data_IF_906813594506
#
_entry.id   IF_906813594506
#
_cell.length_a   1.000
_cell.length_b   1.000
_cell.length_c   1.000
_cell.angle_alpha   90.00
_cell.angle_beta   90.00
_cell.angle_gamma   90.00
#
_symmetry.space_group_name_H-M   'P 1'
#
loop_
_entity.id
_entity.type
_entity.pdbx_description
1 polymer ?
#
# COMPACT_ATOMS: atom_id res chain seq x y z
N UNK A 1 -34.34 5.61 -32.54
CA UNK A 1 -34.26 5.93 -31.12
C UNK A 1 -34.25 4.77 -30.22
N UNK A 2 -33.66 3.88 -29.92
CA UNK A 2 -33.73 3.10 -28.40
C UNK A 2 -33.94 3.97 -27.02
N UNK A 3 -34.26 3.47 -26.03
CA UNK A 3 -34.53 3.99 -24.97
C UNK A 3 -33.61 3.97 -23.98
N UNK A 4 -33.15 4.59 -23.18
CA UNK A 4 -32.52 5.45 -22.05
C UNK A 4 -32.84 4.30 -21.06
N UNK A 5 -32.13 3.52 -20.41
CA UNK A 5 -32.07 2.74 -19.35
C UNK A 5 -31.92 3.73 -18.65
N UNK A 6 -32.69 3.97 -17.70
CA UNK A 6 -32.97 4.14 -15.98
C UNK A 6 -32.38 3.02 -15.17
N UNK A 7 -30.84 3.89 -15.14
CA UNK A 7 -30.29 3.43 -13.13
C UNK A 7 -30.78 3.36 -12.15
N UNK A 8 -31.41 2.13 -11.63
CA UNK A 8 -31.51 2.55 -10.51
C UNK A 8 -31.03 2.68 -9.44
N UNK A 9 -30.57 3.93 -8.76
CA UNK A 9 -30.12 3.85 -7.68
C UNK A 9 -30.62 3.58 -6.29
N UNK A 10 -30.15 2.53 -6.27
CA UNK A 10 -30.33 1.66 -5.02
C UNK A 10 -29.80 2.66 -3.41
N UNK A 11 -30.67 3.16 -2.82
CA UNK A 11 -30.86 3.81 -1.81
C UNK A 11 -29.75 2.90 -0.54
N UNK A 12 -28.40 3.20 0.37
CA UNK A 12 -27.46 2.98 0.90
C UNK A 12 -28.38 3.34 2.21
N UNK A 13 -29.09 2.45 2.91
CA UNK A 13 -29.96 2.71 4.26
C UNK A 13 -28.13 3.06 5.29
N UNK A 14 -27.41 4.11 5.55
CA UNK A 14 -26.54 3.98 6.71
C UNK A 14 -27.61 3.81 7.92
N UNK A 15 -27.12 3.22 8.97
CA UNK A 15 -27.39 2.95 9.95
C UNK A 15 -26.32 4.10 10.86
N UNK A 16 -26.74 4.94 10.89
CA UNK A 16 -25.94 5.75 11.93
C UNK A 16 -25.95 5.63 12.96
N UNK A 17 -25.07 4.93 14.25
CA UNK A 17 -25.21 5.08 15.61
C UNK A 17 -24.93 6.61 16.04
N UNK A 18 -25.71 7.10 16.31
CA UNK A 18 -26.13 8.74 17.21
C UNK A 18 -25.18 8.51 18.48
N UNK A 19 -24.18 8.88 18.91
CA UNK A 19 -23.77 9.26 20.06
C UNK A 19 -24.74 10.59 21.18
N UNK A 20 -25.73 10.31 21.53
CA UNK A 20 -26.21 11.14 22.67
C UNK A 20 -25.49 12.07 23.62
N UNK A 21 -25.10 13.38 22.69
CA UNK A 21 -24.56 14.08 24.15
C UNK A 21 -26.10 15.29 24.61
N UNK A 22 -27.24 14.79 25.44
CA UNK A 22 -27.90 16.31 26.29
C UNK A 22 -27.07 16.86 26.83
N UNK A 23 -26.40 18.00 26.73
CA UNK A 23 -26.85 18.35 27.96
C UNK A 23 -27.64 20.37 27.65
N UNK A 24 -28.56 20.09 28.15
CA UNK A 24 -29.70 21.51 28.18
C UNK A 24 -30.18 21.56 29.66
N UNK A 25 -29.47 22.91 30.07
CA UNK A 25 -29.59 23.72 31.29
C UNK A 25 -30.74 24.07 31.40
N UNK A 26 -31.63 23.50 32.49
CA UNK A 26 -32.85 23.95 33.81
C UNK A 26 -32.45 24.17 34.58
N UNK A 27 -33.03 25.78 35.24
CA UNK A 27 -33.05 26.31 36.33
C UNK A 27 -34.00 26.09 37.53
N UNK A 28 -33.90 25.95 38.69
CA UNK A 28 -34.67 26.88 39.54
C UNK A 28 -36.25 26.25 39.92
N UNK A 29 -36.50 26.30 41.45
CA UNK A 29 -36.31 26.68 42.89
C UNK A 29 -37.21 25.72 43.98
N UNK A 30 -36.95 26.16 45.01
CA UNK A 30 -37.77 26.10 46.01
C UNK A 30 -38.33 24.43 46.53
N UNK A 31 -38.12 24.00 47.76
CA UNK A 31 -38.56 24.89 49.06
C UNK A 31 -38.38 23.72 50.39
N UNK A 32 -37.96 23.84 51.40
CA UNK A 32 -38.48 23.85 52.99
C UNK A 32 -38.62 22.15 52.95
N UNK A 33 -37.92 21.64 54.29
CA UNK A 33 -38.36 21.94 55.15
C UNK A 33 -37.76 20.95 56.38
N UNK A 34 -37.58 21.24 58.10
CA UNK A 34 -36.95 20.24 58.83
C UNK A 34 -37.61 19.53 59.53
N UNK A 35 -36.83 18.33 60.40
CA UNK A 35 -37.07 17.72 60.79
C UNK A 35 -36.40 15.91 61.05
N UNK A 36 -35.84 15.84 62.15
CA UNK A 36 -35.20 15.88 63.32
C UNK A 36 -35.65 14.74 63.86
N UNK A 37 -35.16 13.53 64.37
CA UNK A 37 -35.11 12.34 65.57
C UNK A 37 -35.06 11.20 65.27
N UNK A 38 -34.68 10.65 64.68
CA UNK A 38 -33.59 9.34 65.63
C UNK A 38 -35.03 8.13 66.35
N UNK A 39 -35.25 7.02 65.98
CA UNK A 39 -34.80 6.17 67.15
C UNK A 39 -34.82 4.70 66.38
N UNK A 40 -33.34 3.85 67.39
CA UNK A 40 -33.26 3.00 67.26
C UNK A 40 -33.59 1.74 66.77
N UNK A 41 -33.26 0.67 66.04
CA UNK A 41 -33.17 -0.58 65.98
C UNK A 41 -32.00 -1.72 65.58
N UNK A 42 -32.06 -2.35 66.54
CA UNK A 42 -30.71 -3.48 65.94
C UNK A 42 -30.81 -4.21 65.02
N UNK A 43 -29.55 -4.07 64.22
CA UNK A 43 -29.15 -5.21 63.37
C UNK A 43 -27.53 -5.63 63.74
N UNK A 44 -27.70 -6.72 64.22
CA UNK A 44 -26.31 -7.41 64.26
C UNK A 44 -24.92 -7.34 63.48
N UNK A 45 -23.94 -7.02 64.19
CA UNK A 45 -22.58 -7.42 63.96
C UNK A 45 -22.80 -9.19 62.98
N UNK A 46 -22.27 -8.50 61.59
CA UNK A 46 -21.27 -9.32 61.13
C UNK A 46 -20.57 -8.11 60.12
N UNK A 47 -19.08 -7.61 61.47
CA UNK A 47 -18.03 -6.94 60.91
C UNK A 47 -17.42 -8.24 59.79
N UNK A 48 -17.38 -8.71 58.85
CA UNK A 48 -16.51 -8.96 58.01
C UNK A 48 -15.70 -8.29 57.19
N UNK A 49 -15.20 -7.70 58.24
CA UNK A 49 -14.12 -6.34 57.73
C UNK A 49 -13.17 -7.46 56.76
N UNK A 50 -13.21 -7.57 55.46
CA UNK A 50 -12.42 -7.89 54.68
C UNK A 50 -11.31 -7.28 54.27
N UNK A 51 -10.34 -7.58 54.83
CA UNK A 51 -9.05 -6.66 55.08
C UNK A 51 -8.23 -7.17 54.27
N UNK A 52 -8.72 -6.84 52.57
CA UNK A 52 -7.87 -6.86 51.81
C UNK A 52 -6.65 -6.43 51.32
N UNK A 53 -5.52 -7.29 51.64
CA UNK A 53 -4.98 -6.24 51.18
C UNK A 53 -4.36 -5.27 50.20
N UNK A 54 -4.23 -4.55 50.13
CA UNK A 54 -3.72 -3.87 49.03
C UNK A 54 -3.25 -4.61 47.56
N UNK A 55 -2.24 -5.67 48.01
CA UNK A 55 -2.11 -6.48 46.72
C UNK A 55 -3.56 -6.99 46.13
N UNK A 56 -3.84 -7.72 46.91
CA UNK A 56 -5.36 -8.34 46.63
C UNK A 56 -6.31 -7.20 45.90
N UNK A 57 -6.59 -6.01 46.40
CA UNK A 57 -7.15 -4.81 45.57
C UNK A 57 -6.56 -4.46 44.43
N UNK A 58 -5.58 -4.43 44.34
CA UNK A 58 -4.86 -4.22 42.87
C UNK A 58 -4.89 -5.30 41.71
N UNK A 59 -4.38 -6.56 42.49
CA UNK A 59 -5.35 -7.81 41.54
C UNK A 59 -6.37 -7.72 40.84
N UNK A 60 -7.31 -7.57 41.44
CA UNK A 60 -8.86 -7.58 41.59
C UNK A 60 -9.03 -6.14 40.99
N UNK A 61 -8.27 -5.37 40.57
CA UNK A 61 -8.78 -3.70 39.64
C UNK A 61 -8.79 -4.09 38.26
N UNK A 62 -9.75 -4.24 37.86
CA UNK A 62 -10.77 -4.53 36.18
C UNK A 62 -9.41 -4.67 35.26
N UNK A 63 -8.89 -3.18 35.29
CA UNK A 63 -7.63 -3.28 34.47
C UNK A 63 -6.51 -4.70 34.37
N UNK A 64 -6.35 -4.92 35.58
CA UNK A 64 -5.35 -5.84 35.99
C UNK A 64 -5.88 -6.85 35.43
N UNK A 65 -7.18 -7.63 35.90
CA UNK A 65 -7.73 -8.90 35.47
C UNK A 65 -7.80 -9.09 33.79
N UNK A 66 -8.00 -7.61 33.11
CA UNK A 66 -8.56 -7.65 31.55
C UNK A 66 -6.88 -7.56 30.98
N UNK A 67 -5.62 -6.65 31.68
CA UNK A 67 -4.47 -6.48 31.31
C UNK A 67 -4.11 -8.39 30.20
N UNK A 68 -3.58 -9.42 31.09
CA UNK A 68 -3.49 -10.60 30.16
C UNK A 68 -3.89 -11.00 28.98
N UNK A 69 -5.01 -10.64 29.21
CA UNK A 69 -6.17 -10.97 27.79
C UNK A 69 -5.43 -10.31 26.54
N UNK A 70 -4.86 -9.27 26.58
CA UNK A 70 -4.39 -7.90 25.48
C UNK A 70 -3.02 -8.54 25.88
N UNK A 71 -2.40 -8.08 26.96
CA UNK A 71 -0.90 -8.35 26.49
C UNK A 71 0.03 -9.55 26.54
N UNK A 72 -0.66 -10.44 26.90
CA UNK A 72 -0.16 -11.61 26.33
C UNK A 72 -0.08 -12.17 24.89
N UNK A 73 -1.09 -11.79 24.11
CA UNK A 73 -0.87 -12.32 22.49
C UNK A 73 -0.57 -11.44 22.25
N UNK A 74 -0.21 -9.97 22.53
CA UNK A 74 0.39 -9.27 21.82
C UNK A 74 1.75 -9.24 22.13
N UNK A 75 2.45 -9.39 23.22
CA UNK A 75 3.59 -9.71 23.38
C UNK A 75 4.31 -11.24 23.08
N UNK A 76 3.20 -11.83 22.30
CA UNK A 76 3.75 -13.42 21.68
C UNK A 76 3.57 -12.62 20.09
N UNK A 77 2.95 -12.62 19.94
CA UNK A 77 2.97 -11.72 18.19
C UNK A 77 4.56 -10.70 18.13
N UNK A 78 4.66 -10.60 18.89
CA UNK A 78 5.68 -9.20 18.80
C UNK A 78 6.75 -10.28 18.74
N UNK A 79 7.24 -11.00 19.66
CA UNK A 79 8.02 -12.24 20.66
C UNK A 79 8.43 -13.04 19.02
N UNK A 80 6.73 -13.29 18.14
CA UNK A 80 6.95 -14.41 17.13
C UNK A 80 7.28 -13.69 15.87
N UNK A 81 7.30 -12.40 15.48
CA UNK A 81 8.04 -11.45 14.40
C UNK A 81 9.70 -11.54 14.90
N UNK A 82 9.88 -11.01 16.24
CA UNK A 82 10.95 -10.80 16.68
C UNK A 82 12.16 -11.88 15.86
N UNK A 83 11.60 -13.23 17.06
CA UNK A 83 12.42 -14.30 16.55
C UNK A 83 12.52 -14.76 15.31
N UNK A 84 11.07 -14.33 14.35
CA UNK A 84 10.81 -15.00 12.99
C UNK A 84 12.20 -14.31 12.23
N UNK A 85 12.37 -12.83 12.18
CA UNK A 85 12.60 -11.94 11.37
C UNK A 85 13.99 -10.99 11.74
N UNK A 86 14.40 -11.04 12.71
CA UNK A 86 15.61 -10.49 13.70
C UNK A 86 16.36 -11.27 14.16
N UNK A 87 15.97 -12.09 15.43
CA UNK A 87 16.55 -13.74 16.17
C UNK A 87 16.25 -14.75 15.92
N UNK A 88 16.19 -15.46 14.47
CA UNK A 88 16.00 -16.93 14.37
C UNK A 88 17.13 -17.88 15.11
N UNK A 89 18.27 -17.07 15.05
CA UNK A 89 19.30 -17.85 15.87
C UNK A 89 18.89 -18.13 17.27
N UNK A 90 17.74 -17.57 17.85
CA UNK A 90 17.85 -18.11 19.01
C UNK A 90 16.84 -19.53 19.47
N UNK A 91 16.06 -19.96 18.06
CA UNK A 91 15.65 -21.45 18.31
C UNK A 91 16.27 -22.10 18.04
N UNK A 92 17.79 -21.88 17.08
CA UNK A 92 18.57 -23.04 16.70
C UNK A 92 18.85 -23.92 17.80
N UNK A 93 19.23 -23.86 18.69
CA UNK A 93 19.66 -24.58 20.21
C UNK A 93 18.19 -25.92 20.69
N UNK A 94 17.02 -25.14 19.97
CA UNK A 94 15.84 -26.30 19.64
C UNK A 94 15.88 -27.20 18.52
N UNK A 95 16.68 -26.99 17.89
CA UNK A 95 16.63 -27.95 16.25
C UNK A 95 15.72 -27.25 15.64
N UNK A 96 15.44 -26.28 15.55
CA UNK A 96 14.65 -24.86 14.52
C UNK A 96 15.21 -24.14 14.01
N UNK A 97 15.52 -24.73 12.79
CA UNK A 97 16.56 -23.51 11.47
C UNK A 97 15.47 -23.06 10.89
N UNK A 98 15.74 -22.06 11.49
CA UNK A 98 14.60 -20.44 10.61
C UNK A 98 15.50 -19.96 9.64
N UNK A 99 15.02 -19.35 8.75
CA UNK A 99 15.64 -17.93 7.95
C UNK A 99 16.34 -17.04 8.51
N UNK A 100 17.76 -16.92 7.87
CA UNK A 100 18.23 -16.31 8.82
C UNK A 100 17.60 -14.51 7.82
N UNK A 101 18.21 -13.30 9.22
CA UNK A 101 17.47 -11.91 9.50
C UNK A 101 18.26 -11.46 7.94
N UNK A 102 17.34 -10.55 7.57
CA UNK A 102 17.69 -9.58 6.31
C UNK A 102 17.68 -8.91 6.64
N UNK A 103 18.37 -7.20 7.01
CA UNK A 103 18.45 -5.92 7.20
C UNK A 103 17.84 -5.02 5.86
N UNK A 104 17.33 -4.11 6.15
CA UNK A 104 17.07 -2.79 5.26
C UNK A 104 17.88 -2.78 4.05
N UNK A 105 19.13 -2.90 4.30
CA UNK A 105 19.94 -2.59 3.03
C UNK A 105 20.26 -3.54 2.49
N UNK A 106 20.54 -4.94 2.79
CA UNK A 106 20.91 -6.33 2.64
C UNK A 106 20.39 -6.21 1.24
N UNK A 107 21.17 -7.44 0.59
CA UNK A 107 21.06 -7.56 -0.71
C UNK A 107 19.48 -8.37 -0.43
N UNK A 108 18.28 -8.18 -1.32
CA UNK A 108 17.51 -8.85 -1.71
C UNK A 108 17.46 -9.56 -3.40
N UNK A 109 16.49 -10.29 -3.54
CA UNK A 109 16.42 -10.84 -4.99
C UNK A 109 15.78 -9.60 -5.87
N UNK A 110 14.74 -9.40 -5.49
CA UNK A 110 13.44 -8.32 -6.78
C UNK A 110 12.92 -7.17 -6.32
N UNK A 111 12.88 -6.24 -7.06
CA UNK A 111 11.70 -5.34 -6.62
C UNK A 111 11.09 -5.03 -8.12
N UNK A 112 9.50 -5.62 -7.99
CA UNK A 112 8.79 -5.52 -8.76
C UNK A 112 7.80 -3.72 -8.52
N UNK A 113 8.13 -3.24 -10.09
CA UNK A 113 7.73 -1.74 -9.92
C UNK A 113 6.13 -1.75 -10.74
N UNK A 114 5.08 -1.41 -10.91
CA UNK A 114 3.82 -1.29 -11.58
C UNK A 114 3.20 -0.05 -10.85
N UNK A 115 2.26 0.38 -11.66
CA UNK A 115 1.48 1.44 -11.18
C UNK A 115 0.32 1.21 -10.35
N UNK A 116 -0.37 2.01 -9.80
CA UNK A 116 -1.64 1.90 -8.66
C UNK A 116 -2.70 1.36 -9.61
N UNK A 117 -3.59 0.40 -8.63
CA UNK A 117 -3.96 -0.29 -9.77
C UNK A 117 -3.90 -1.12 -11.07
N UNK A 118 -2.61 -1.77 -11.08
CA UNK A 118 -1.96 -2.55 -12.17
C UNK A 118 -2.05 -3.89 -11.74
N UNK A 119 -2.58 -3.98 -10.82
CA UNK A 119 -2.57 -5.73 -10.20
C UNK A 119 -1.45 -6.15 -9.02
N UNK A 120 -0.33 -4.99 -8.47
CA UNK A 120 0.28 -5.30 -7.59
C UNK A 120 0.22 -6.09 -6.44
N UNK A 121 -1.35 -6.09 -6.23
CA UNK A 121 -1.40 -6.69 -4.74
C UNK A 121 -1.66 -7.85 -5.03
N UNK A 122 -2.50 -8.47 -6.46
CA UNK A 122 -2.44 -9.86 -6.70
C UNK A 122 -0.88 -10.62 -7.23
N UNK A 123 -0.12 -9.79 -7.76
CA UNK A 123 1.30 -10.45 -7.92
C UNK A 123 2.24 -10.36 -6.35
N UNK A 124 1.87 -10.03 -5.73
CA UNK A 124 2.33 -10.24 -4.67
C UNK A 124 1.53 -11.66 -4.05
N UNK A 125 0.64 -11.77 -3.64
CA UNK A 125 -0.53 -12.88 -3.19
C UNK A 125 0.01 -14.22 -3.80
N UNK A 126 0.26 -13.97 -5.49
CA UNK A 126 0.63 -14.88 -5.92
C UNK A 126 2.17 -15.67 -6.05
N UNK A 127 2.89 -14.95 -5.68
CA UNK A 127 4.12 -15.11 -5.50
C UNK A 127 4.50 -15.59 -3.83
N UNK A 128 3.40 -15.08 -3.12
CA UNK A 128 3.75 -15.54 -2.16
C UNK A 128 2.82 -16.89 -1.38
N UNK A 129 1.78 -17.24 -1.84
CA UNK A 129 1.02 -18.19 -1.97
C UNK A 129 1.22 -19.00 -2.39
N UNK A 130 1.28 -19.05 -3.75
CA UNK A 130 1.63 -20.11 -4.63
C UNK A 130 3.31 -20.69 -4.70
N UNK A 131 4.18 -19.69 -5.14
CA UNK A 131 5.67 -20.01 -4.58
C UNK A 131 6.43 -19.94 -2.66
N UNK A 132 5.52 -19.47 -2.14
CA UNK A 132 6.07 -19.10 -1.01
C UNK A 132 7.15 -18.80 -0.62
N UNK A 133 7.16 -17.30 -1.43
CA UNK A 133 8.34 -16.46 -1.42
C UNK A 133 7.47 -15.06 -0.48
N UNK A 134 8.76 -14.48 -0.09
CA UNK A 134 8.60 -13.30 1.11
C UNK A 134 8.76 -12.25 0.54
N UNK A 135 7.44 -12.45 0.04
CA UNK A 135 7.51 -10.93 -0.85
C UNK A 135 6.71 -9.46 -0.19
N UNK A 136 7.11 -8.86 0.19
CA UNK A 136 6.24 -7.30 0.20
C UNK A 136 5.13 -6.82 -0.48
N UNK A 137 4.12 -6.26 -0.04
CA UNK A 137 3.42 -5.30 -1.14
C UNK A 137 3.54 -4.06 -0.50
N UNK A 138 4.33 -3.26 -1.36
CA UNK A 138 4.25 -1.83 -1.20
C UNK A 138 5.79 -1.55 -0.42
N UNK A 139 6.04 -2.79 1.04
CA UNK A 139 6.59 -2.36 1.74
C UNK A 139 8.13 -3.00 1.48
N UNK A 140 8.83 -2.30 2.09
CA UNK A 140 10.49 -3.34 1.79
C UNK A 140 11.30 -3.26 3.35
N UNK A 141 10.55 -3.04 4.16
CA UNK A 141 11.11 -3.02 5.46
C UNK A 141 11.08 -4.60 6.13
N UNK A 142 11.82 -4.89 6.20
CA UNK A 142 12.71 -6.62 6.23
C UNK A 142 12.92 -6.72 7.83
N UNK A 143 12.72 -5.85 8.80
CA UNK A 143 12.72 -5.82 10.03
C UNK A 143 11.33 -6.00 10.72
N UNK A 144 10.57 -6.13 9.79
CA UNK A 144 8.82 -5.76 10.64
C UNK A 144 8.11 -6.73 9.68
N UNK A 145 8.23 -7.03 8.93
CA UNK A 145 7.82 -7.71 7.04
C UNK A 145 8.22 -8.28 7.06
N UNK A 146 7.57 -9.60 6.30
CA UNK A 146 8.24 -10.97 5.56
C UNK A 146 8.54 -10.22 4.26
N UNK A 147 9.51 -9.70 4.08
CA UNK A 147 9.89 -8.80 2.85
C UNK A 147 11.31 -9.24 2.33
N UNK A 148 12.21 -10.41 3.12
CA UNK A 148 13.14 -10.90 2.51
C UNK A 148 13.36 -11.67 1.07
N UNK A 149 12.53 -11.79 0.72
CA UNK A 149 12.92 -11.93 -1.29
C UNK A 149 12.60 -11.15 -2.17
N UNK A 150 11.64 -9.72 -1.47
CA UNK A 150 11.79 -8.71 -2.64
C UNK A 150 10.58 -7.82 -2.17
N UNK A 151 10.11 -6.68 -3.30
CA UNK A 151 9.23 -6.01 -2.65
C UNK A 151 8.59 -6.10 -4.40
N UNK A 152 7.09 -6.11 -3.69
CA UNK A 152 5.73 -5.45 -5.43
C UNK A 152 5.39 -4.38 -4.73
N UNK A 153 6.00 -3.05 -5.59
CA UNK A 153 5.56 -1.79 -5.12
C UNK A 153 5.10 -0.98 -6.61
N UNK A 154 4.62 -0.33 -6.17
CA UNK A 154 3.81 1.13 -7.07
C UNK A 154 4.79 2.61 -6.61
N UNK A 155 4.83 2.78 -5.62
CA UNK A 155 5.60 4.10 -5.13
C UNK A 155 7.04 4.02 -5.32
N UNK A 156 7.91 2.41 -5.00
CA UNK A 156 9.17 2.42 -5.30
C UNK A 156 9.01 3.28 -6.72
N UNK A 157 9.04 3.48 -7.68
CA UNK A 157 8.73 4.06 -9.13
C UNK A 157 9.69 5.39 -8.63
N UNK A 158 9.55 6.20 -8.07
CA UNK A 158 10.26 7.46 -7.05
C UNK A 158 11.67 7.31 -7.33
N UNK A 159 12.29 5.79 -7.20
CA UNK A 159 13.94 5.59 -7.37
C UNK A 159 14.68 6.05 -8.80
N UNK A 160 12.97 5.66 -10.06
CA UNK A 160 13.55 6.34 -11.57
C UNK A 160 12.93 7.73 -12.06
N UNK A 161 12.44 8.30 -10.84
CA UNK A 161 11.90 9.44 -11.48
C UNK A 161 13.13 10.43 -11.37
N UNK A 162 13.10 11.58 -11.91
CA UNK A 162 14.27 12.73 -11.87
C UNK A 162 13.33 13.15 -10.60
N UNK A 163 14.32 13.90 -9.83
CA UNK A 163 13.51 14.47 -8.58
C UNK A 163 12.96 16.62 -9.53
N UNK A 164 12.47 16.96 -8.56
CA UNK A 164 12.27 18.65 -9.44
C UNK A 164 13.80 19.55 -9.29
N UNK A 165 13.84 19.94 -10.01
CA UNK A 165 15.24 20.56 -10.25
C UNK A 165 15.52 22.00 -9.71
N UNK A 166 13.97 22.48 -9.05
CA UNK A 166 13.80 23.58 -8.30
C UNK A 166 13.81 23.24 -6.99
N UNK A 167 14.16 23.89 -5.80
CA UNK A 167 13.90 24.07 -4.56
C UNK A 167 12.60 24.59 -4.24
N UNK A 168 11.98 25.24 -4.62
CA UNK A 168 10.70 25.32 -4.70
C UNK A 168 9.87 23.78 -5.22
N UNK A 169 10.13 23.27 -5.97
CA UNK A 169 9.50 21.88 -6.70
C UNK A 169 10.08 21.09 -5.67
N UNK A 170 11.11 20.66 -4.98
CA UNK A 170 11.26 19.46 -4.27
C UNK A 170 10.04 19.86 -3.15
N UNK A 171 10.57 21.29 -2.27
CA UNK A 171 9.71 21.26 -1.44
C UNK A 171 8.21 20.82 -1.09
N UNK A 172 7.69 21.73 -2.26
CA UNK A 172 6.32 21.50 -2.30
C UNK A 172 5.60 19.65 -3.12
N UNK A 173 6.50 18.85 -3.47
CA UNK A 173 7.05 17.61 -4.03
C UNK A 173 6.47 17.21 -2.38
N UNK A 174 7.52 17.30 -1.97
CA UNK A 174 7.50 16.28 -0.40
C UNK A 174 6.47 17.21 0.20
N UNK A 175 5.91 17.57 0.79
CA UNK A 175 4.61 18.76 1.02
C UNK A 175 3.84 17.79 0.77
N UNK A 176 3.00 17.47 -0.70
CA UNK A 176 2.14 16.38 -1.11
C UNK A 176 1.93 14.91 -0.83
N UNK A 177 3.69 14.89 -0.97
CA UNK A 177 3.89 13.34 -0.74
C UNK A 177 3.83 12.80 1.05
N UNK A 178 4.11 14.02 1.54
CA UNK A 178 4.22 13.98 2.98
C UNK A 178 3.07 14.51 3.79
N UNK A 179 1.90 14.66 2.79
CA UNK A 179 0.40 14.86 3.46
C UNK A 179 -0.13 13.35 3.83
N UNK A 180 -0.85 13.72 4.93
CA UNK A 180 -1.92 12.29 4.93
C UNK A 180 -2.85 12.23 3.85
N UNK A 181 -1.59 11.88 2.40
CA UNK A 181 -3.14 11.05 1.90
C UNK A 181 -3.46 10.21 1.86
N UNK A 182 -4.68 9.96 1.25
CA UNK A 182 -5.79 8.94 2.24
C UNK A 182 -5.36 7.60 2.47
N UNK A 183 -5.88 6.77 3.11
CA UNK A 183 -4.85 5.75 3.27
C UNK A 183 -4.89 4.69 2.02
N UNK A 184 -5.36 4.81 1.03
CA UNK A 184 -5.18 4.39 -0.27
C UNK A 184 -4.61 4.47 -1.23
N UNK A 185 -4.03 5.89 -0.90
CA UNK A 185 -2.81 6.80 -1.80
C UNK A 185 -1.07 6.06 -1.02
N UNK A 186 -0.80 5.67 0.02
CA UNK A 186 0.02 4.65 -0.09
C UNK A 186 1.39 5.07 -0.26
N UNK A 187 1.98 5.88 0.57
CA UNK A 187 3.49 6.63 0.97
C UNK A 187 3.08 6.28 2.36
N UNK A 188 3.91 5.24 2.72
CA UNK A 188 4.15 5.49 4.81
C UNK A 188 5.53 5.41 4.69
N UNK A 189 6.41 6.21 5.61
CA UNK A 189 7.86 5.98 5.79
C UNK A 189 8.35 4.76 6.12
N UNK A 190 7.25 4.05 7.44
CA UNK A 190 7.65 2.11 7.58
C UNK A 190 7.76 1.52 6.57
N UNK A 191 7.07 1.80 5.45
CA UNK A 191 7.19 1.04 4.11
C UNK A 191 8.55 0.70 3.32
N UNK A 192 9.56 1.82 4.16
CA UNK A 192 10.87 1.89 3.67
C UNK A 192 11.89 1.21 4.78
N UNK A 193 11.78 1.45 5.88
CA UNK A 193 13.05 0.86 6.97
C UNK A 193 11.36 1.30 8.36
N UNK A 194 11.92 0.67 9.59
CA UNK A 194 11.70 0.76 10.81
C UNK A 194 11.83 2.19 10.86
N UNK A 195 10.97 2.98 11.79
CA UNK A 195 11.19 4.18 12.35
C UNK A 195 12.15 4.91 12.86
N UNK A 196 13.66 6.09 12.30
CA UNK A 196 14.67 6.27 12.91
C UNK A 196 14.26 6.69 14.23
N UNK A 197 13.12 8.23 14.42
CA UNK A 197 12.75 8.94 15.08
C UNK A 197 11.88 8.43 16.08
N UNK A 198 11.31 6.83 16.43
CA UNK A 198 10.69 6.09 17.37
C UNK A 198 9.41 6.18 17.17
N UNK A 199 8.99 6.81 15.83
CA UNK A 199 7.52 7.05 15.64
C UNK A 199 6.93 6.01 15.55
N UNK A 200 5.75 5.46 16.39
CA UNK A 200 4.54 4.82 16.96
C UNK A 200 3.99 3.98 15.31
N UNK A 201 4.40 2.68 14.91
CA UNK A 201 3.86 1.60 13.76
C UNK A 201 2.14 1.71 14.14
N UNK A 202 1.73 1.81 14.84
CA UNK A 202 0.27 1.86 15.61
C UNK A 202 -0.56 3.09 15.00
N UNK A 203 0.17 3.85 14.77
CA UNK A 203 -0.28 5.18 14.41
C UNK A 203 -0.22 5.30 12.62
N UNK A 204 -1.14 5.54 12.42
CA UNK A 204 -1.77 5.60 10.76
C UNK A 204 -1.04 6.44 10.29
N UNK A 205 -0.83 7.95 10.30
CA UNK A 205 0.24 9.24 10.12
C UNK A 205 0.26 10.30 11.23
N UNK A 206 1.21 10.69 11.60
CA UNK A 206 1.08 12.07 12.62
C UNK A 206 2.53 13.03 12.11
N UNK A 207 3.06 13.42 13.06
CA UNK A 207 3.96 15.06 12.66
C UNK A 207 5.26 14.21 13.14
N UNK A 208 5.09 12.86 13.45
CA UNK A 208 6.50 12.38 13.18
C UNK A 208 6.95 11.71 11.75
N UNK A 209 5.87 10.81 11.66
CA UNK A 209 5.92 10.35 10.12
C UNK A 209 5.69 11.18 9.13
N UNK A 210 5.48 12.30 9.39
CA UNK A 210 5.75 13.26 7.92
C UNK A 210 6.93 14.19 8.31
N UNK A 211 7.74 14.10 9.29
CA UNK A 211 9.41 14.52 9.37
C UNK A 211 9.77 13.39 9.12
N UNK A 212 9.77 12.29 9.23
CA UNK A 212 10.52 10.71 8.63
C UNK A 212 10.17 10.88 7.02
N UNK A 213 8.89 11.18 6.77
CA UNK A 213 8.50 11.14 4.89
C UNK A 213 9.53 12.10 4.50
N UNK A 214 9.66 12.90 4.87
CA UNK A 214 10.97 14.01 3.70
C UNK A 214 12.18 13.05 3.67
N UNK A 215 12.11 12.66 4.97
CA UNK A 215 14.01 12.07 4.58
C UNK A 215 14.00 10.55 3.76
N UNK A 216 12.83 10.06 3.97
CA UNK A 216 12.73 8.78 3.28
C UNK A 216 12.56 9.45 1.53
N UNK A 217 12.16 10.07 1.26
CA UNK A 217 11.64 10.82 -0.13
C UNK A 217 13.02 11.24 -0.69
N UNK A 218 14.09 11.93 0.13
CA UNK A 218 15.19 12.85 -0.22
C UNK A 218 15.90 11.26 -0.60
N UNK A 219 15.86 10.36 0.24
CA UNK A 219 17.07 9.49 -0.08
C UNK A 219 16.56 8.41 -1.44
N UNK A 220 14.94 8.36 -1.85
CA UNK A 220 15.04 7.26 -2.02
C UNK A 220 14.37 8.44 -3.56
N UNK A 221 14.10 9.28 -3.66
CA UNK A 221 13.96 9.83 -5.16
C UNK A 221 14.79 9.87 -6.32
N UNK A 222 14.90 9.39 -7.49
CA UNK A 222 15.81 9.81 -8.53
C UNK A 222 16.72 8.91 -8.13
N UNK A 223 16.91 7.93 -6.88
CA UNK A 223 18.51 7.67 -6.49
C UNK A 223 18.65 6.29 -7.46
N UNK A 224 18.19 5.55 -8.10
CA UNK A 224 18.85 4.54 -9.06
C UNK A 224 18.92 5.25 -10.89
N UNK A 225 18.61 6.72 -10.58
CA UNK A 225 19.58 6.99 -11.83
C UNK A 225 21.24 7.76 -11.83
N UNK A 226 21.67 7.48 -13.07
CA UNK A 226 22.95 7.17 -13.03
C UNK A 226 23.65 8.91 -12.92
N UNK A 227 23.31 9.92 -13.22
CA UNK A 227 23.56 11.23 -12.70
C UNK A 227 23.48 11.90 -11.27
N UNK A 228 22.74 11.10 -10.00
CA UNK A 228 22.43 11.73 -9.30
C UNK A 228 23.26 11.76 -8.28
N UNK A 229 23.34 13.33 -7.45
CA UNK A 229 24.88 12.71 -6.49
C UNK A 229 24.62 12.02 -5.47
N UNK A 230 23.69 11.47 -5.01
CA UNK A 230 23.63 10.32 -4.20
C UNK A 230 23.65 9.36 -5.07
N UNK A 231 24.88 8.06 -4.83
CA UNK A 231 24.96 6.59 -5.08
C UNK A 231 23.98 5.78 -4.23
N UNK A 232 22.11 5.87 -4.20
CA UNK A 232 21.85 4.85 -3.69
C UNK A 232 21.99 3.80 -3.81
N UNK A 233 22.57 2.49 -2.85
CA UNK A 233 22.88 1.45 -3.75
C UNK A 233 20.79 0.77 -3.20
N UNK A 234 20.44 0.40 -4.52
CA UNK A 234 19.20 -0.23 -4.10
C UNK A 234 19.64 -1.38 -3.72
N UNK A 235 18.75 -2.22 -2.55
CA UNK A 235 18.79 -3.24 -1.31
C UNK A 235 18.64 -4.48 -2.95
N UNK A 236 17.65 -4.49 -4.00
CA UNK A 236 17.36 -5.20 -5.51
C UNK A 236 18.42 -5.66 -6.05
N UNK A 237 18.41 -6.75 -6.49
CA UNK A 237 19.36 -7.28 -7.19
C UNK A 237 18.66 -7.17 -8.90
N UNK A 238 17.78 -7.20 -8.44
CA UNK A 238 16.67 -6.90 -9.74
C UNK A 238 15.57 -6.64 -9.83
N UNK A 239 15.31 -5.71 -10.85
CA UNK A 239 14.53 -4.77 -11.09
C UNK A 239 13.20 -4.75 -12.11
N UNK A 240 12.06 -5.55 -11.99
CA UNK A 240 11.09 -5.65 -12.69
C UNK A 240 9.94 -5.07 -13.07
N UNK A 241 9.26 -4.46 -14.22
CA UNK A 241 8.46 -3.50 -14.54
C UNK A 241 7.45 -4.59 -14.94
N UNK A 242 6.23 -4.81 -14.49
CA UNK A 242 5.21 -4.66 -14.00
C UNK A 242 4.38 -4.20 -14.83
N UNK A 243 3.66 -4.50 -15.81
CA UNK A 243 2.41 -3.83 -17.14
C UNK A 243 1.46 -4.68 -17.43
N UNK A 244 -0.10 -3.63 -17.06
CA UNK A 244 -1.13 -4.33 -17.02
C UNK A 244 -1.97 -3.41 -18.06
N UNK A 245 -2.60 -3.69 -19.19
CA UNK A 245 -2.88 -2.97 -20.30
C UNK A 245 -3.23 -1.51 -19.74
N UNK A 246 -2.84 -0.91 -20.62
CA UNK A 246 -3.12 0.62 -20.11
C UNK A 246 -4.84 1.36 -19.92
N UNK A 247 -5.72 0.62 -20.39
CA UNK A 247 -7.04 1.10 -20.39
C UNK A 247 -7.60 0.49 -19.38
N UNK A 248 -6.82 -1.13 -19.07
CA UNK A 248 -7.27 -1.99 -17.91
C UNK A 248 -7.34 -0.99 -16.88
N UNK A 249 -6.05 -0.17 -16.79
CA UNK A 249 -5.33 0.58 -15.42
C UNK A 249 -6.01 1.66 -15.35
N UNK A 250 -6.12 2.44 -16.33
CA UNK A 250 -7.15 3.59 -16.35
C UNK A 250 -8.47 3.39 -16.02
N UNK A 251 -8.94 2.43 -16.44
CA UNK A 251 -10.61 2.14 -15.55
C UNK A 251 -10.60 2.12 -14.22
N UNK A 252 -9.24 0.79 -13.54
CA UNK A 252 -9.41 1.17 -12.28
C UNK A 252 -9.25 1.90 -11.55
N UNK A 253 -8.20 2.92 -12.17
CA UNK A 253 -8.04 3.99 -11.39
C UNK A 253 -9.26 5.32 -11.29
N UNK A 254 -10.04 5.44 -12.64
CA UNK A 254 -11.41 5.91 -12.25
C UNK A 254 -12.15 5.65 -11.39
N UNK A 255 -12.54 4.38 -11.04
CA UNK A 255 -13.56 3.69 -10.42
C UNK A 255 -12.71 4.32 -8.54
N UNK A 256 -11.56 4.21 -8.67
CA UNK A 256 -10.64 4.43 -7.06
C UNK A 256 -10.78 5.95 -6.63
N UNK A 257 -10.65 6.77 -8.26
CA UNK A 257 -10.38 7.84 -7.93
C UNK A 257 -11.55 9.04 -8.55
N UNK A 258 -12.49 8.79 -9.45
CA UNK A 258 -13.29 9.75 -9.77
C UNK A 258 -14.50 10.02 -8.83
N UNK A 259 -15.18 10.69 -8.49
CA UNK A 259 -16.28 10.83 -7.45
C UNK A 259 -17.60 11.07 -8.45
N UNK A 260 -18.47 10.33 -8.57
CA UNK A 260 -19.26 9.78 -10.01
C UNK A 260 -19.43 9.15 -10.54
N UNK A 261 -18.00 8.20 -11.04
CA UNK A 261 -17.73 7.85 -12.06
C UNK A 261 -17.40 8.29 -13.23
N UNK A 262 -17.07 8.26 -14.53
CA UNK A 262 -16.73 8.67 -15.50
C UNK A 262 -17.00 9.85 -15.81
N UNK A 263 -17.88 10.34 -15.85
CA UNK A 263 -17.86 11.80 -15.28
C UNK A 263 -18.40 12.75 -14.47
N UNK A 264 -17.33 12.20 -13.79
CA UNK A 264 -16.76 12.58 -12.31
C UNK A 264 -16.04 13.32 -11.89
N UNK A 265 -15.62 14.30 -11.05
CA UNK A 265 -14.98 14.56 -10.57
C UNK A 265 -13.40 14.15 -10.09
N UNK A 266 -12.10 14.38 -10.51
CA UNK A 266 -10.99 14.03 -9.66
C UNK A 266 -11.12 14.13 -8.50
N UNK A 267 -10.49 13.41 -7.36
CA UNK A 267 -10.25 13.07 -6.20
C UNK A 267 -8.89 14.06 -6.34
N UNK A 268 -9.31 15.17 -4.98
CA UNK A 268 -7.99 16.23 -5.04
C UNK A 268 -7.14 15.40 -4.36
N UNK A 269 -6.94 14.89 -3.81
CA UNK A 269 -5.72 13.50 -3.22
C UNK A 269 -5.19 12.99 -4.25
N UNK A 270 -5.75 12.35 -5.65
CA UNK A 270 -5.08 11.76 -6.96
C UNK A 270 -4.39 12.91 -7.50
N UNK A 271 -5.27 14.41 -7.46
CA UNK A 271 -4.37 15.30 -8.32
C UNK A 271 -3.42 16.00 -7.30
N UNK A 272 -3.17 16.09 -6.08
CA UNK A 272 -2.36 16.20 -5.91
C UNK A 272 -0.95 15.90 -5.64
N UNK A 273 -1.27 14.09 -6.10
CA UNK A 273 0.09 13.02 -5.50
C UNK A 273 0.47 13.04 -7.42
N UNK A 274 -0.46 12.93 -7.88
CA UNK A 274 0.32 12.72 -9.44
C UNK A 274 1.03 13.88 -9.73
N UNK A 275 0.73 15.39 -9.67
CA UNK A 275 1.57 16.65 -9.39
C UNK A 275 2.60 16.67 -8.62
N UNK A 276 2.87 15.88 -7.55
CA UNK A 276 3.57 15.69 -6.74
C UNK A 276 4.67 14.47 -7.52
N UNK A 277 4.31 13.53 -7.20
CA UNK A 277 5.48 12.26 -8.06
C UNK A 277 6.08 12.82 -9.56
N UNK A 278 5.01 13.31 -10.34
CA UNK A 278 5.63 13.94 -11.66
C UNK A 278 5.61 15.42 -11.69
N UNK A 279 7.01 15.92 -11.25
CA UNK A 279 6.62 17.71 -10.62
C UNK A 279 7.16 18.30 -12.03
N UNK A 280 7.95 17.94 -13.13
CA UNK A 280 7.79 18.70 -14.47
C UNK A 280 6.79 18.30 -15.66
N UNK A 281 5.91 17.76 -15.15
CA UNK A 281 4.63 17.68 -16.61
C UNK A 281 3.31 18.57 -15.91
N UNK A 282 2.84 19.17 -16.99
CA UNK A 282 2.27 20.24 -16.44
C UNK A 282 0.81 19.58 -16.37
N UNK A 283 0.25 19.76 -15.19
CA UNK A 283 -1.24 18.69 -15.22
C UNK A 283 -2.43 19.56 -15.51
N UNK A 284 -3.37 20.17 -16.45
CA UNK A 284 -3.84 21.20 -16.34
C UNK A 284 -5.33 20.74 -15.08
N UNK A 285 -5.68 21.82 -14.57
CA UNK A 285 -6.99 21.32 -13.38
C UNK A 285 -7.85 21.22 -14.05
N UNK A 286 -8.28 21.21 -15.33
CA UNK A 286 -9.38 21.08 -15.98
C UNK A 286 -9.97 19.72 -16.59
N UNK A 287 -8.33 19.13 -16.63
CA UNK A 287 -8.74 17.50 -17.09
C UNK A 287 -9.63 16.48 -16.46
N UNK A 288 -10.45 16.42 -17.21
CA UNK A 288 -11.70 15.38 -17.00
C UNK A 288 -10.96 13.84 -15.86
N UNK A 289 -12.17 13.13 -15.29
CA UNK A 289 -10.99 12.41 -14.37
C UNK A 289 -10.62 11.05 -15.24
N UNK A 290 -11.37 10.65 -16.54
CA UNK A 290 -10.50 9.79 -17.28
C UNK A 290 -9.07 10.42 -17.92
N UNK A 291 -8.77 11.71 -18.34
CA UNK A 291 -8.12 12.49 -18.68
C UNK A 291 -6.97 12.33 -17.54
N UNK A 292 -6.84 12.71 -16.47
CA UNK A 292 -6.11 12.91 -15.00
C UNK A 292 -5.91 11.47 -14.82
N UNK A 293 -6.29 10.25 -15.43
CA UNK A 293 -5.78 8.60 -14.80
C UNK A 293 -4.72 8.44 -16.15
N UNK A 294 -5.36 8.75 -17.04
CA UNK A 294 -4.62 8.27 -18.60
C UNK A 294 -2.99 9.04 -18.47
N UNK A 295 -2.87 10.28 -18.03
CA UNK A 295 -1.70 11.09 -18.30
C UNK A 295 -1.43 10.70 -17.40
N UNK A 296 -1.58 10.20 -15.91
CA UNK A 296 -1.22 9.26 -14.97
C UNK A 296 -0.47 8.08 -15.11
N UNK A 297 -1.20 6.83 -16.22
CA UNK A 297 -0.71 5.90 -16.39
C UNK A 297 0.59 6.30 -17.84
N UNK A 298 0.42 7.53 -18.51
CA UNK A 298 1.38 7.79 -19.81
C UNK A 298 2.94 8.08 -18.74
N UNK A 299 2.45 9.19 -18.07
CA UNK A 299 3.71 9.35 -17.10
C UNK A 299 4.61 8.80 -16.22
N UNK A 300 3.95 7.49 -15.90
CA UNK A 300 4.48 6.09 -15.36
C UNK A 300 5.13 5.56 -16.04
N UNK A 301 4.25 4.92 -16.74
CA UNK A 301 5.07 4.04 -17.53
C UNK A 301 6.27 4.45 -18.40
N UNK A 302 6.11 5.91 -19.44
CA UNK A 302 7.18 6.11 -19.90
C UNK A 302 8.38 6.88 -18.89
N UNK A 303 8.58 7.29 -17.62
CA UNK A 303 9.85 6.69 -16.96
C UNK A 303 9.94 5.35 -16.36
N UNK A 304 9.38 4.26 -16.91
CA UNK A 304 10.15 3.07 -16.18
C UNK A 304 10.75 2.79 -17.66
N UNK A 305 10.13 3.04 -18.83
CA UNK A 305 10.44 2.55 -20.09
C UNK A 305 11.90 3.66 -20.45
N UNK A 306 11.62 4.52 -19.82
CA UNK A 306 12.93 5.48 -19.65
C UNK A 306 14.31 4.94 -19.01
N UNK A 307 13.97 4.47 -18.01
CA UNK A 307 14.44 3.77 -16.60
C UNK A 307 15.03 2.17 -17.68
N UNK A 308 14.07 1.48 -17.85
CA UNK A 308 14.65 0.74 -19.07
C UNK A 308 15.95 0.36 -20.46
N UNK A 309 15.34 1.58 -20.68
CA UNK A 309 16.34 2.58 -22.12
C UNK A 309 17.75 2.52 -21.19
N UNK A 310 17.97 3.13 -19.83
CA UNK A 310 18.81 3.41 -19.23
C UNK A 310 19.43 2.03 -18.74
N UNK A 311 19.03 0.45 -18.88
CA UNK A 311 19.44 -0.40 -18.16
C UNK A 311 19.38 -0.63 -16.83
N UNK A 312 18.24 0.19 -15.96
CA UNK A 312 17.94 0.25 -14.58
C UNK A 312 16.94 -0.75 -14.07
N UNK A 313 16.17 -1.08 -15.40
CA UNK A 313 15.41 -2.15 -15.37
C UNK A 313 15.40 -3.58 -16.07
N UNK A 314 15.57 -4.51 -15.55
CA UNK A 314 16.06 -5.75 -15.75
C UNK A 314 14.86 -6.44 -16.78
N UNK A 315 13.83 -6.61 -16.78
CA UNK A 315 12.57 -6.93 -17.55
C UNK A 315 11.54 -6.43 -17.07
N UNK A 316 10.71 -6.71 -18.37
CA UNK A 316 9.32 -6.24 -18.21
C UNK A 316 8.68 -7.16 -18.27
N UNK A 317 7.27 -7.71 -17.74
CA UNK A 317 6.21 -8.62 -18.18
C UNK A 317 4.78 -8.40 -17.78
N UNK A 318 3.74 -8.50 -18.39
CA UNK A 318 2.55 -8.53 -18.64
C UNK A 318 1.72 -9.13 -17.78
N UNK A 319 1.28 -8.29 -16.80
CA UNK A 319 0.37 -9.33 -15.31
C UNK A 319 -0.91 -10.16 -16.18
N UNK A 320 -1.19 -10.03 -17.41
CA UNK A 320 -1.85 -11.13 -17.99
C UNK A 320 -1.69 -12.14 -19.07
N UNK A 321 -0.48 -11.92 -19.01
CA UNK A 321 -0.04 -12.91 -19.95
C UNK A 321 1.01 -13.84 -19.14
N UNK A 322 1.66 -13.77 -17.53
CA UNK A 322 2.52 -13.85 -16.85
C UNK A 322 2.20 -14.78 -15.66
N UNK A 323 2.71 -16.61 -15.40
CA UNK A 323 2.15 -16.88 -14.54
C UNK A 323 3.41 -16.41 -13.19
N UNK A 324 3.05 -16.76 -11.86
CA UNK A 324 4.14 -16.55 -10.71
C UNK A 324 5.35 -17.14 -11.66
N UNK A 325 5.54 -18.88 -12.12
CA UNK A 325 7.03 -19.54 -12.42
C UNK A 325 7.49 -18.41 -13.63
N UNK A 326 6.73 -17.76 -14.26
CA UNK A 326 7.60 -16.74 -15.51
C UNK A 326 8.22 -15.76 -14.55
N UNK A 327 7.65 -14.73 -13.65
CA UNK A 327 8.17 -13.88 -12.86
C UNK A 327 9.17 -13.99 -12.17
N UNK A 328 9.31 -15.33 -11.29
CA UNK A 328 10.35 -16.22 -10.65
C UNK A 328 11.49 -16.71 -11.53
N UNK A 329 11.06 -16.59 -12.78
CA UNK A 329 12.46 -17.00 -13.41
C UNK A 329 12.60 -15.56 -13.98
N UNK A 330 12.12 -14.71 -14.39
CA UNK A 330 12.68 -12.76 -14.31
C UNK A 330 13.64 -12.93 -13.53
N UNK A 331 12.86 -12.87 -12.07
CA UNK A 331 13.77 -12.25 -10.97
C UNK A 331 14.46 -12.66 -10.63
N UNK A 332 15.22 -14.13 -11.21
CA UNK A 332 16.33 -15.07 -10.97
C UNK A 332 16.39 -15.70 -10.21
N UNK A 333 15.21 -16.49 -9.52
CA UNK A 333 14.98 -17.41 -8.11
C UNK A 333 15.21 -18.48 -8.79
N UNK A 334 14.51 -18.91 -10.20
CA UNK A 334 15.03 -20.11 -10.72
C UNK A 334 16.17 -19.84 -11.90
N UNK A 335 17.42 -20.59 -11.40
CA UNK A 335 18.50 -20.82 -12.36
C UNK A 335 18.69 -21.17 -13.14
N UNK A 336 18.86 -20.13 -14.50
CA UNK A 336 19.02 -20.37 -15.78
C UNK A 336 20.79 -20.71 -15.78
N UNK A 337 21.70 -19.75 -15.25
CA UNK A 337 23.01 -20.13 -15.20
C UNK A 337 23.52 -19.70 -13.98
N UNK A 338 24.45 -19.50 -13.35
CA UNK A 338 25.69 -19.91 -12.29
C UNK A 338 25.42 -18.39 -11.37
N UNK A 339 25.09 -17.27 -12.29
CA UNK A 339 24.91 -15.93 -11.41
C UNK A 339 23.87 -15.60 -11.08
N UNK A 340 22.74 -16.70 -10.50
CA UNK A 340 21.43 -16.74 -9.90
C UNK A 340 22.05 -17.06 -8.44
N UNK A 341 23.32 -17.32 -8.15
CA UNK A 341 22.71 -17.87 -6.57
C UNK A 341 23.12 -17.33 -5.78
N UNK A 342 24.06 -15.90 -5.78
CA UNK A 342 24.58 -15.17 -4.40
C UNK A 342 24.09 -14.60 -4.00
N UNK A 343 22.76 -14.28 -3.98
CA UNK A 343 21.52 -13.59 -3.39
C UNK A 343 20.34 -14.14 -2.88
N UNK A 344 20.06 -15.08 -4.15
CA UNK A 344 18.59 -15.98 -3.47
C UNK A 344 19.43 -16.87 -2.49
N UNK A 345 18.36 -17.01 -1.26
CA UNK A 345 18.52 -17.98 0.05
C UNK A 345 18.37 -19.36 -0.59
N UNK A 346 19.25 -20.31 -0.69
CA UNK A 346 19.45 -21.61 -1.79
C UNK A 346 18.41 -22.09 -1.52
N UNK A 347 17.44 -22.71 -0.09
CA UNK A 347 16.62 -23.02 -0.07
C UNK A 347 15.42 -22.61 -1.16
N UNK A 348 15.22 -21.49 -0.99
CA UNK A 348 14.29 -21.05 -1.92
C UNK A 348 14.32 -21.06 -3.16
N UNK A 349 15.74 -21.25 -3.96
CA UNK A 349 15.88 -21.35 -5.32
C UNK A 349 15.52 -22.92 -5.90
N UNK A 350 15.82 -23.96 -4.84
CA UNK A 350 14.92 -25.32 -4.87
C UNK A 350 13.51 -25.46 -4.85
N UNK A 351 13.23 -24.79 -3.92
CA UNK A 351 12.06 -25.11 -3.20
C UNK A 351 11.09 -24.27 -4.39
N UNK A 352 11.41 -22.79 -5.00
CA UNK A 352 10.16 -22.02 -6.18
C UNK A 352 10.88 -22.97 -7.15
N UNK A 353 11.82 -24.10 -7.52
CA UNK A 353 12.19 -24.73 -8.79
C UNK A 353 11.45 -26.02 -8.94
N UNK A 354 11.06 -26.15 -7.76
CA UNK A 354 10.47 -27.66 -7.49
C UNK A 354 8.75 -27.35 -7.73
N UNK A 355 8.15 -26.26 -7.00
CA UNK A 355 6.96 -25.69 -6.97
C UNK A 355 6.76 -25.76 -8.71
N UNK A 356 7.69 -25.06 -9.43
CA UNK A 356 7.36 -24.27 -10.73
C UNK A 356 7.49 -25.98 -11.50
N UNK A 357 8.29 -26.65 -11.42
CA UNK A 357 8.12 -27.93 -11.52
C UNK A 357 6.82 -29.14 -11.74
N UNK A 358 6.58 -29.12 -10.50
CA UNK A 358 5.02 -29.65 -9.81
C UNK A 358 3.53 -28.79 -10.00
N UNK A 359 3.71 -28.18 -9.66
CA UNK A 359 2.46 -27.16 -9.29
C UNK A 359 1.61 -26.49 -10.90
N UNK A 360 0.66 -27.04 -11.04
CA UNK A 360 -0.06 -26.02 -12.29
C UNK A 360 -0.30 -24.62 -12.34
N UNK A 361 -0.97 -24.61 -10.90
CA UNK A 361 -1.69 -23.49 -10.50
C UNK A 361 -0.75 -22.20 -10.76
N UNK A 362 0.87 -22.72 -10.19
CA UNK A 362 1.84 -21.52 -10.46
C UNK A 362 2.32 -21.11 -11.31
N UNK A 363 2.14 -22.22 -12.92
CA UNK A 363 2.35 -22.17 -14.15
C UNK A 363 1.16 -21.80 -14.88
N UNK A 364 0.01 -21.51 -14.63
CA UNK A 364 -1.42 -20.67 -14.80
C UNK A 364 -1.09 -19.15 -14.96
N UNK A 365 -1.47 -18.66 -15.62
CA UNK A 365 -1.75 -16.92 -16.17
C UNK A 365 -2.28 -16.70 -14.84
N UNK A 366 -1.74 -15.60 -14.13
CA UNK A 366 -2.27 -14.62 -12.66
C UNK A 366 -3.59 -13.95 -13.55
N UNK A 367 -4.73 -14.30 -12.42
CA UNK A 367 -5.90 -13.92 -12.95
C UNK A 367 -6.01 -13.10 -11.60
N UNK A 368 -6.76 -12.20 -11.62
CA UNK A 368 -7.03 -10.72 -10.82
C UNK A 368 -8.31 -11.75 -9.74
N UNK A 369 -7.86 -12.27 -8.32
CA UNK A 369 -8.76 -12.64 -7.56
C UNK A 369 -9.15 -11.68 -6.83
N UNK A 370 -8.37 -10.93 -5.86
CA UNK A 370 -8.80 -9.73 -5.02
C UNK A 370 -9.78 -8.93 -5.26
N UNK A 371 -9.74 -8.68 -6.63
CA UNK A 371 -10.22 -7.22 -6.79
C UNK A 371 -11.75 -7.58 -7.27
N UNK A 372 -12.17 -8.23 -6.55
CA UNK A 372 -13.76 -8.63 -7.24
C UNK A 372 -14.77 -7.19 -6.57
N UNK A 373 -14.52 -6.12 -6.34
CA UNK A 373 -15.39 -5.24 -5.82
C UNK A 373 -15.54 -4.21 -7.05
N UNK A 374 -14.34 -3.87 -8.09
CA UNK A 374 -14.22 -3.19 -8.91
C UNK A 374 -14.25 -3.56 -10.23
N UNK A 375 -14.32 -5.21 -10.80
CA UNK A 375 -14.03 -5.77 -11.97
C UNK A 375 -15.68 -4.97 -12.76
N UNK A 376 -15.61 -4.56 -13.81
CA UNK A 376 -17.02 -4.28 -14.58
C UNK A 376 -17.80 -3.28 -13.85
N UNK A 377 -17.12 -2.69 -12.93
CA UNK A 377 -17.57 -1.26 -12.91
C UNK A 377 -17.15 -0.03 -13.99
N UNK A 378 -16.44 -0.28 -14.57
CA UNK A 378 -16.26 0.54 -15.54
C UNK A 378 -15.61 -0.08 -16.20
N UNK A 379 -16.01 -0.09 -17.61
CA UNK A 379 -15.26 -0.72 -18.69
C UNK A 379 -15.13 0.72 -20.36
N UNK A 380 -13.87 0.80 -20.63
CA UNK A 380 -13.37 2.10 -21.23
C UNK A 380 -13.34 1.26 -22.83
N UNK A 381 -14.02 2.39 -24.08
CA UNK A 381 -13.39 2.46 -25.25
C UNK A 381 -12.40 3.03 -25.40
N UNK A 382 -11.70 3.47 -26.64
CA UNK A 382 -10.83 4.04 -27.22
C UNK A 382 -11.75 5.40 -27.59
N UNK A 383 -12.66 5.26 -27.83
CA UNK A 383 -13.02 6.64 -27.98
C UNK A 383 -13.31 7.83 -27.04
N UNK A 384 -13.81 6.75 -25.16
CA UNK A 384 -13.90 7.62 -24.39
C UNK A 384 -12.59 8.43 -23.84
N UNK A 385 -11.29 8.07 -24.99
CA UNK A 385 -10.35 8.98 -24.41
C UNK A 385 -9.89 10.24 -25.24
N UNK A 386 -10.94 10.57 -26.23
CA UNK A 386 -11.46 11.77 -27.35
C UNK A 386 -11.76 12.74 -25.91
N UNK A 387 -11.18 13.76 -26.43
CA UNK A 387 -11.72 14.96 -26.50
C UNK A 387 -12.96 15.80 -26.29
N UNK A 388 -13.83 16.09 -25.50
CA UNK A 388 -15.45 16.18 -25.79
C UNK A 388 -16.40 15.11 -24.88
N UNK A 389 -15.07 14.15 -24.75
CA UNK A 389 -16.03 13.26 -24.15
C UNK A 389 -15.84 13.05 -22.56
N UNK A 390 -16.84 13.17 -21.68
CA UNK A 390 -16.76 12.51 -19.90
C UNK A 390 -16.57 13.61 -18.99
N UNK A 391 -17.17 15.23 -19.62
CA UNK A 391 -16.52 16.22 -19.45
C UNK A 391 -14.95 17.08 -19.22
N UNK A 392 -14.05 16.36 -20.55
CA UNK A 392 -13.07 16.45 -20.87
C UNK A 392 -13.41 18.26 -21.48
N UNK A 393 -12.22 19.16 -21.22
CA UNK A 393 -12.82 20.34 -21.98
C UNK A 393 -11.74 20.54 -23.17
N UNK A 394 -11.20 19.63 -23.51
CA UNK A 394 -10.45 19.49 -25.03
C UNK A 394 -11.18 19.54 -26.17
N UNK A 395 -10.89 19.96 -27.36
CA UNK A 395 -12.03 20.06 -28.08
C UNK A 395 -12.52 18.45 -28.81
N UNK A 396 -13.95 18.77 -29.26
CA UNK A 396 -14.69 17.54 -29.61
C UNK A 396 -13.74 16.91 -30.58
N UNK A 397 -13.46 15.35 -30.27
CA UNK A 397 -13.11 14.58 -31.23
C UNK A 397 -11.58 14.48 -31.34
N UNK A 398 -10.60 15.60 -30.11
CA UNK A 398 -9.13 15.17 -30.14
C UNK A 398 -8.50 14.08 -29.64
N UNK A 399 -8.38 13.70 -30.53
CA UNK A 399 -7.49 11.78 -30.17
C UNK A 399 -6.38 12.22 -29.75
N UNK A 400 -5.26 12.90 -29.32
CA UNK A 400 -4.35 13.32 -29.16
C UNK A 400 -3.79 11.94 -27.76
N UNK A 401 -4.56 12.54 -26.48
CA UNK A 401 -4.86 11.33 -25.83
C UNK A 401 -4.87 9.82 -25.92
N UNK A 402 -6.05 9.68 -27.15
CA UNK A 402 -6.21 8.12 -27.45
C UNK A 402 -5.22 7.56 -28.37
N UNK A 403 -4.09 8.51 -28.98
CA UNK A 403 -3.36 7.96 -29.65
C UNK A 403 -1.78 7.69 -28.90
N UNK A 404 -1.59 8.32 -27.82
CA UNK A 404 -0.59 7.93 -26.87
C UNK A 404 -0.72 6.97 -26.14
N UNK A 405 -2.28 6.74 -25.39
CA UNK A 405 -2.60 5.64 -25.37
C UNK A 405 -2.24 4.09 -25.65
N UNK A 406 -2.63 4.31 -27.18
CA UNK A 406 -2.60 3.42 -28.32
C UNK A 406 -1.18 3.07 -28.19
N UNK A 407 -0.54 4.45 -28.46
CA UNK A 407 1.24 4.13 -28.74
C UNK A 407 2.11 3.39 -27.29
N UNK A 408 1.29 3.71 -26.25
CA UNK A 408 1.90 3.12 -25.13
C UNK A 408 1.86 1.92 -25.01
N UNK A 409 0.16 1.08 -25.15
CA UNK A 409 0.16 -0.13 -25.55
C UNK A 409 1.07 -1.14 -25.66
N UNK A 410 1.34 -0.58 -27.20
CA UNK A 410 1.89 -1.23 -27.99
C UNK A 410 3.53 -1.09 -27.66
N UNK A 411 4.03 -0.89 -27.06
CA UNK A 411 5.11 -0.33 -26.17
C UNK A 411 5.03 -1.60 -25.58
N UNK A 412 3.94 -1.39 -24.97
CA UNK A 412 3.89 -2.82 -23.50
C UNK A 412 3.64 -4.15 -23.92
N UNK A 413 3.94 -4.35 -25.44
CA UNK A 413 3.74 -5.47 -26.02
C UNK A 413 2.37 -5.75 -26.06
N UNK A 414 1.26 -4.83 -25.79
CA UNK A 414 -0.08 -5.71 -26.16
C UNK A 414 -0.44 -5.46 -27.31
N UNK A 415 -1.35 -6.33 -27.80
CA UNK A 415 -2.16 -6.54 -29.41
C UNK A 415 -3.11 -5.28 -29.10
N UNK A 416 -3.68 -4.80 -30.54
CA UNK A 416 -4.60 -3.39 -29.90
C UNK A 416 -6.31 -3.86 -30.02
#
# INVERSE_FOLDING_TARGET
MPAKGEIKRRKKTSKSKEASNNNASKSESSSDDRQSNTKNEEAENVDDSNDKSPIQVFLEHPLVVVLPWFAIPYLLYNAYFFLQLQRPDFLEPFGISLRPPVGVEDPRQVLIVGSMSSGTMQVQHDLTTLLQLEIGHESSNSQTEFVRDGTVSWIHVMRYLEPPKSKEGQITAHENLCQQLTPQMGFHPAMYRPSQLGCSTRQTWNSCWSQECSQIIQREWGCALPNTPQTCQTPFRKVLHQVRHPLRTIESLVVKFCQGGLDGDVSPSFQKFRQALFPGRHYSPDHSCIEAAAHYVLAYHHALLTAQAFSLIDAMFQVESSSPCDMARLAGFIATDQEAADVVYPPNAEKVTRICATNENARAIMTPKTNKINVGLVSLQWEDLRGGKHGSVRETGDTSLEVEVRALVQKLGYEE
#
